data_IF_716389202212
#
_entry.id   IF_716389202212
#
_cell.length_a   1.000
_cell.length_b   1.000
_cell.length_c   1.000
_cell.angle_alpha   90.00
_cell.angle_beta   90.00
_cell.angle_gamma   90.00
#
_symmetry.space_group_name_H-M   'P 1'
#
loop_
_entity.id
_entity.type
_entity.pdbx_description
1 polymer ?
#
# COMPACT_ATOMS: atom_id res chain seq x y z
N UNK A 1 -2.03 3.02 2.38
CA UNK A 1 -2.76 2.50 3.22
C UNK A 1 -3.85 2.91 4.25
N UNK A 2 -3.62 4.33 4.83
CA UNK A 2 -4.77 4.78 5.89
C UNK A 2 -5.99 5.27 5.21
N UNK A 3 -5.82 5.36 3.72
CA UNK A 3 -6.98 5.69 3.01
C UNK A 3 -6.74 7.14 2.49
N UNK A 4 -5.81 7.87 2.47
CA UNK A 4 -5.31 8.70 1.82
C UNK A 4 -6.07 9.51 0.65
N UNK A 5 -6.61 10.20 0.04
CA UNK A 5 -6.76 10.49 -1.14
C UNK A 5 -6.08 10.80 -2.07
N UNK A 6 -5.43 11.66 -1.49
CA UNK A 6 -4.48 12.69 -2.16
C UNK A 6 -3.25 13.04 -1.70
N UNK A 7 -1.52 12.50 -2.48
CA UNK A 7 -0.54 12.88 -1.51
C UNK A 7 0.21 14.04 -1.96
N UNK A 8 0.97 14.70 -1.75
CA UNK A 8 1.92 16.15 -1.83
C UNK A 8 3.65 15.43 -1.29
N UNK A 9 3.98 14.86 -2.16
CA UNK A 9 5.57 14.76 -1.62
C UNK A 9 6.38 15.75 -2.07
N UNK A 10 7.62 15.75 -1.41
CA UNK A 10 8.80 16.67 -1.84
C UNK A 10 8.29 18.13 -1.75
N UNK A 11 7.38 18.33 -0.73
CA UNK A 11 6.85 19.69 -0.75
C UNK A 11 7.80 21.29 0.03
N UNK A 12 8.92 20.34 1.07
CA UNK A 12 9.69 21.19 1.36
C UNK A 12 11.30 21.10 1.09
N UNK A 13 11.07 20.39 -0.17
CA UNK A 13 12.62 19.69 -1.23
C UNK A 13 12.74 21.06 -2.08
N UNK A 14 14.18 21.51 -1.54
CA UNK A 14 14.39 22.54 -2.72
C UNK A 14 15.08 22.27 -4.06
N UNK A 15 15.72 21.05 -3.77
CA UNK A 15 16.01 19.99 -4.82
C UNK A 15 15.46 19.50 -6.02
N UNK A 16 14.09 18.75 -5.20
CA UNK A 16 13.20 18.26 -5.94
C UNK A 16 11.60 19.10 -5.94
N UNK A 17 10.97 18.57 -7.39
CA UNK A 17 9.73 19.36 -7.31
C UNK A 17 8.46 18.06 -6.56
N UNK A 18 7.54 19.35 -6.61
CA UNK A 18 6.57 18.76 -5.37
C UNK A 18 5.72 17.72 -6.58
N UNK A 19 6.02 16.47 -5.83
CA UNK A 19 5.11 15.41 -6.74
C UNK A 19 3.79 14.73 -5.90
N UNK A 20 2.56 14.89 -6.81
CA UNK A 20 1.33 14.86 -6.41
C UNK A 20 1.02 13.16 -6.98
N UNK A 21 0.53 12.41 -6.13
CA UNK A 21 -0.17 11.68 -6.05
C UNK A 21 -1.90 11.24 -5.30
N UNK A 22 -2.85 10.03 -6.15
CA UNK A 22 -4.34 10.10 -6.11
C UNK A 22 -4.24 8.94 -6.16
N UNK A 23 -5.31 8.43 -5.31
CA UNK A 23 -5.60 7.06 -5.03
C UNK A 23 -6.62 6.65 -6.01
N UNK A 24 -7.03 7.85 -6.71
CA UNK A 24 -8.17 7.90 -8.17
C UNK A 24 -6.94 7.33 -9.31
N UNK A 25 -5.59 7.97 -9.44
CA UNK A 25 -4.71 8.03 -10.34
C UNK A 25 -4.35 6.45 -10.24
N UNK A 26 -3.65 5.81 -8.67
CA UNK A 26 -3.37 4.52 -8.67
C UNK A 26 -4.23 3.63 -9.05
N UNK A 27 -5.46 3.79 -8.47
CA UNK A 27 -6.55 2.67 -9.11
C UNK A 27 -6.71 3.07 -10.84
N UNK A 28 -6.82 3.82 -11.35
CA UNK A 28 -7.02 3.66 -12.95
C UNK A 28 -5.89 2.91 -13.73
N UNK A 29 -4.58 3.65 -13.14
CA UNK A 29 -3.50 3.26 -13.91
C UNK A 29 -2.95 1.51 -13.38
N UNK A 30 -2.92 1.21 -12.24
CA UNK A 30 -2.53 -0.40 -11.80
C UNK A 30 -3.37 -0.89 -11.52
N UNK A 31 -4.76 -0.62 -11.09
CA UNK A 31 -5.71 -1.79 -10.66
C UNK A 31 -6.00 -1.73 -9.15
N UNK A 32 -4.99 -1.05 -8.31
CA UNK A 32 -4.25 -1.12 -7.41
C UNK A 32 -5.47 -0.32 -6.08
N UNK A 33 -6.44 -0.75 -5.51
CA UNK A 33 -7.01 -0.41 -4.44
C UNK A 33 -6.53 -0.12 -3.03
N UNK A 34 -7.30 0.49 -1.94
CA UNK A 34 -6.28 0.19 -0.58
C UNK A 34 -5.99 -0.84 -0.10
N UNK A 35 -6.75 -2.17 -0.35
CA UNK A 35 -6.74 -3.10 0.02
C UNK A 35 -5.29 -4.15 -0.69
N UNK A 36 -5.18 -3.97 -1.47
CA UNK A 36 -4.01 -4.40 -2.16
C UNK A 36 -2.73 -3.79 -1.85
N UNK A 37 -2.89 -2.20 -1.72
CA UNK A 37 -1.25 -1.71 -1.13
C UNK A 37 -1.20 -2.12 0.55
N UNK A 38 -2.52 -2.37 1.12
CA UNK A 38 -1.97 -2.99 2.89
C UNK A 38 -1.33 -4.10 2.47
N UNK A 39 -1.66 -5.14 1.05
CA UNK A 39 -1.19 -6.80 1.69
C UNK A 39 0.09 -6.53 1.22
N UNK A 40 0.28 -5.66 -0.46
CA UNK A 40 2.31 -5.29 -0.57
C UNK A 40 2.99 -4.96 1.05
N UNK A 41 1.89 -3.78 1.76
CA UNK A 41 2.85 -3.69 3.03
C UNK A 41 2.82 -4.85 3.89
N UNK A 42 2.36 -5.37 4.23
CA UNK A 42 2.33 -6.63 5.00
C UNK A 42 3.22 -7.96 4.38
N UNK A 43 3.46 -7.46 3.09
CA UNK A 43 4.19 -9.39 2.56
C UNK A 43 5.68 -8.19 1.88
N UNK A 44 5.44 -7.09 1.94
CA UNK A 44 7.17 -6.29 1.49
C UNK A 44 7.37 -5.45 2.60
N UNK A 45 7.13 -5.16 3.58
CA UNK A 45 7.28 -4.28 4.84
C UNK A 45 6.73 -3.12 4.80
N UNK A 46 6.61 -2.31 5.91
CA UNK A 46 6.26 -0.98 5.61
C UNK A 46 6.51 -0.61 7.69
N UNK A 47 5.29 0.34 7.82
CA UNK A 47 6.15 1.16 9.24
C UNK A 47 5.62 -0.01 10.13
N UNK A 48 4.62 -0.86 9.87
CA UNK A 48 4.35 -1.24 11.22
C UNK A 48 4.68 -3.10 11.05
N UNK A 49 5.50 -3.37 9.94
CA UNK A 49 5.71 -4.77 9.30
C UNK A 49 7.33 -4.84 8.84
N UNK A 50 8.45 -5.32 9.01
CA UNK A 50 9.41 -5.78 8.19
C UNK A 50 8.90 -5.92 7.22
N UNK A 51 7.93 -7.52 6.95
CA UNK A 51 7.22 -8.03 6.02
C UNK A 51 8.09 -9.18 5.70
N UNK A 52 7.98 -10.26 4.75
CA UNK A 52 8.72 -11.17 4.78
C UNK A 52 10.56 -10.70 4.08
N UNK A 53 11.49 -11.21 4.26
CA UNK A 53 12.77 -11.12 3.77
C UNK A 53 12.47 -11.65 2.52
N UNK A 54 13.56 -10.36 1.67
CA UNK A 54 13.81 -10.78 0.40
C UNK A 54 12.42 -10.35 -0.60
N UNK A 55 11.06 -10.41 -0.09
CA UNK A 55 9.78 -9.88 -0.58
C UNK A 55 9.80 -8.46 -1.09
N UNK A 56 9.92 -8.32 -2.15
CA UNK A 56 10.16 -6.70 -2.38
C UNK A 56 8.36 -6.53 -2.81
N UNK A 57 7.92 -5.14 -3.26
CA UNK A 57 7.08 -4.92 -3.96
C UNK A 57 6.42 -5.82 -4.90
N UNK A 58 7.35 -5.96 -6.10
CA UNK A 58 7.01 -6.41 -7.29
C UNK A 58 6.87 -8.50 -6.74
N UNK A 59 7.13 -8.74 -5.37
CA UNK A 59 7.20 -9.91 -5.79
C UNK A 59 5.64 -9.99 -4.79
N UNK A 60 5.54 -9.25 -4.11
CA UNK A 60 4.17 -9.33 -2.95
C UNK A 60 3.02 -9.20 -3.95
N UNK A 61 3.11 -8.45 -4.96
CA UNK A 61 1.99 -8.09 -5.92
C UNK A 61 2.36 -9.66 -6.77
N UNK A 62 3.26 -10.60 -7.27
CA UNK A 62 2.83 -11.96 -7.49
C UNK A 62 2.58 -12.90 -7.05
N UNK A 63 2.39 -12.11 -5.71
CA UNK A 63 1.69 -13.47 -4.47
C UNK A 63 0.63 -13.22 -4.62
N UNK A 64 -0.27 -11.55 -4.66
CA UNK A 64 -1.27 -11.33 -4.94
C UNK A 64 -2.21 -11.72 -6.12
N UNK A 65 -1.41 -11.67 -6.97
CA UNK A 65 -2.08 -11.78 -8.25
C UNK A 65 -2.32 -13.93 -8.24
N UNK A 66 -1.46 -14.46 -7.71
CA UNK A 66 -1.36 -15.79 -7.64
C UNK A 66 -2.26 -16.51 -6.77
N UNK A 67 -2.81 -15.95 -5.93
CA UNK A 67 -3.91 -15.90 -4.67
C UNK A 67 -5.11 -15.05 -4.63
N UNK A 68 -5.30 -14.35 -5.62
CA UNK A 68 -6.49 -13.60 -5.95
C UNK A 68 -7.33 -14.53 -6.39
N UNK A 69 -8.80 -14.51 -6.05
CA UNK A 69 -10.05 -15.33 -6.43
C UNK A 69 -11.09 -14.17 -7.07
N UNK A 70 -11.92 -14.78 -7.77
CA UNK A 70 -13.08 -13.60 -8.44
C UNK A 70 -14.24 -13.74 -6.99
N UNK A 71 -13.64 -12.62 -6.78
CA UNK A 71 -14.46 -11.19 -6.08
C UNK A 71 -15.94 -11.38 -6.21
N UNK A 72 -16.68 -11.83 -5.53
CA UNK A 72 -18.46 -11.55 -5.92
C UNK A 72 -18.87 -10.16 -5.43
N UNK A 73 -19.64 -9.66 -6.74
CA UNK A 73 -20.22 -8.34 -6.45
C UNK A 73 -21.11 -8.27 -4.85
N UNK A 74 -20.22 -7.74 -3.81
CA UNK A 74 -20.91 -7.24 -2.42
C UNK A 74 -19.89 -7.69 -1.45
N UNK A 75 -19.51 -8.54 -1.94
CA UNK A 75 -18.02 -9.02 -0.96
C UNK A 75 -17.40 -8.06 0.17
N UNK A 76 -17.36 -8.35 1.70
CA UNK A 76 -16.48 -7.38 1.97
C UNK A 76 -14.99 -7.46 2.02
N UNK A 77 -14.41 -6.12 1.10
CA UNK A 77 -12.86 -6.01 0.58
C UNK A 77 -12.03 -5.94 1.35
N UNK A 78 -12.10 -5.47 2.98
CA UNK A 78 -11.48 -6.01 3.89
C UNK A 78 -11.05 -7.48 4.05
N UNK A 79 -12.76 -8.08 4.71
CA UNK A 79 -12.08 -9.46 5.14
C UNK A 79 -11.39 -10.19 3.59
N UNK A 80 -12.05 -10.25 2.42
CA UNK A 80 -11.30 -10.80 1.26
C UNK A 80 -9.83 -10.58 1.20
N UNK A 81 -9.37 -8.76 1.73
CA UNK A 81 -8.03 -8.77 1.73
C UNK A 81 -7.49 -9.79 2.88
N UNK A 82 -7.68 -9.30 4.28
CA UNK A 82 -7.20 -10.59 4.78
C UNK A 82 -7.39 -11.93 4.64
N UNK A 83 -8.06 -12.94 4.19
CA UNK A 83 -8.28 -13.57 3.46
C UNK A 83 -7.24 -14.05 2.55
N UNK A 84 -6.62 -13.31 1.43
CA UNK A 84 -5.90 -13.33 0.94
C UNK A 84 -4.23 -13.97 1.17
N UNK A 85 -4.29 -13.02 2.35
CA UNK A 85 -2.77 -13.20 3.13
C UNK A 85 -2.52 -14.48 3.96
N UNK A 86 -3.83 -14.84 4.40
CA UNK A 86 -4.14 -16.31 5.31
C UNK A 86 -4.00 -17.32 4.25
N UNK A 87 -4.51 -17.06 2.71
CA UNK A 87 -4.26 -18.35 2.15
C UNK A 87 -3.25 -18.66 1.47
N UNK A 88 -1.93 -17.38 1.83
CA UNK A 88 -0.74 -17.25 1.46
C UNK A 88 -0.32 -17.89 2.64
N UNK A 89 -0.26 -17.42 3.42
CA UNK A 89 0.22 -18.04 5.02
C UNK A 89 -0.20 -19.99 4.68
N UNK A 90 -1.15 -20.17 4.50
CA UNK A 90 -2.11 -21.86 4.36
C UNK A 90 -0.96 -22.53 3.34
N UNK A 91 -0.64 -21.99 2.24
CA UNK A 91 0.20 -22.38 1.37
C UNK A 91 1.04 -22.31 1.98
N UNK A 92 2.25 -21.27 1.96
CA UNK A 92 3.46 -21.08 3.08
C UNK A 92 3.95 -22.19 3.89
N UNK A 93 2.86 -22.39 4.61
CA UNK A 93 2.73 -23.67 5.90
C UNK A 93 2.16 -25.32 5.44
N UNK A 94 1.52 -25.18 4.73
CA UNK A 94 1.33 -26.97 3.83
C UNK A 94 1.87 -27.35 3.57
N UNK A 95 2.85 -26.47 2.91
CA UNK A 95 4.40 -27.41 2.32
C UNK A 95 4.67 -28.66 3.62
N UNK A 96 4.37 -28.47 4.80
CA UNK A 96 5.05 -29.50 5.67
C UNK A 96 4.30 -30.98 5.90
N UNK A 97 3.33 -30.43 6.18
CA UNK A 97 2.40 -31.64 6.21
C UNK A 97 2.78 -33.22 4.92
N UNK A 98 3.04 -32.57 3.96
CA UNK A 98 3.63 -33.48 2.64
C UNK A 98 4.53 -34.43 3.01
N UNK A 99 5.56 -34.01 3.79
CA UNK A 99 6.65 -34.58 4.06
C UNK A 99 7.00 -35.37 5.37
N UNK A 100 6.13 -35.50 6.13
CA UNK A 100 5.88 -36.72 7.54
C UNK A 100 5.08 -37.55 7.06
N UNK A 101 4.51 -37.96 6.22
CA UNK A 101 3.62 -39.10 5.54
C UNK A 101 4.63 -39.99 4.81
N UNK A 102 5.86 -39.35 4.15
CA UNK A 102 6.72 -40.09 3.74
C UNK A 102 8.09 -40.78 4.44
N UNK A 103 8.22 -40.85 5.89
CA UNK A 103 9.17 -41.08 6.59
C UNK A 103 8.59 -42.30 7.13
N UNK A 104 7.15 -42.17 7.35
CA UNK A 104 6.51 -43.56 8.27
C UNK A 104 6.32 -44.31 7.57
N UNK A 105 6.49 -44.38 6.47
CA UNK A 105 6.00 -45.66 5.22
C UNK A 105 6.78 -46.40 4.86
N UNK A 106 8.17 -46.59 5.61
CA UNK A 106 9.66 -47.19 4.69
C UNK A 106 9.69 -48.06 5.53
N UNK A 107 8.73 -48.82 6.55
CA UNK A 107 9.29 -49.76 7.23
C UNK A 107 7.67 -50.45 7.28
N UNK A 108 7.36 -51.28 6.44
CA UNK A 108 6.51 -52.81 6.29
C UNK A 108 6.11 -53.06 4.88
N UNK A 109 6.81 -53.75 4.33
CA UNK A 109 6.14 -55.09 3.07
C UNK A 109 5.37 -55.78 4.01
N UNK A 110 4.28 -56.41 3.32
CA UNK A 110 4.17 -57.80 2.83
C UNK A 110 2.31 -58.61 3.04
N UNK A 111 2.54 -59.08 1.59
CA UNK A 111 1.29 -60.02 1.28
C UNK A 111 0.01 -59.29 0.46
N UNK A 112 -0.41 -60.13 -0.44
CA UNK A 112 -1.25 -60.38 -2.07
C UNK A 112 -2.52 -60.24 -1.80
N UNK A 113 -3.28 -60.15 -2.48
CA UNK A 113 -4.37 -60.57 -3.28
C UNK A 113 -5.91 -60.13 -4.05
N UNK A 114 -5.77 -59.80 -4.93
CA UNK A 114 -6.88 -59.18 -5.97
C UNK A 114 -8.10 -59.87 -5.81
N UNK A 115 -9.63 -59.63 -6.84
CA UNK A 115 -10.07 -58.04 -7.34
C UNK A 115 -11.77 -58.06 -6.75
N UNK A 116 -12.25 -56.55 -6.60
CA UNK A 116 -13.72 -56.72 -6.90
C UNK A 116 -14.02 -55.12 -7.08
N UNK A 117 -14.76 -54.94 -7.88
CA UNK A 117 -15.74 -53.86 -8.41
C UNK A 117 -16.84 -53.83 -7.61
N UNK A 118 -16.76 -52.02 -7.20
CA UNK A 118 -18.05 -52.05 -6.46
C UNK A 118 -18.14 -50.25 -6.26
N UNK A 119 -18.49 -49.40 -7.08
CA UNK A 119 -19.45 -48.27 -7.20
C UNK A 119 -18.63 -47.11 -6.23
N UNK A 120 -17.89 -46.22 -7.53
CA UNK A 120 -17.45 -44.75 -6.99
C UNK A 120 -18.56 -43.81 -6.31
N UNK A 121 -18.76 -43.82 -5.27
CA UNK A 121 -19.44 -42.34 -4.58
C UNK A 121 -18.39 -41.29 -4.69
N UNK A 122 -18.63 -40.17 -5.52
CA UNK A 122 -17.50 -39.54 -6.28
C UNK A 122 -17.53 -38.08 -4.97
N UNK A 123 -17.06 -38.32 -3.53
CA UNK A 123 -17.15 -37.39 -2.48
C UNK A 123 -15.78 -36.55 -3.13
N UNK A 124 -16.40 -34.87 -3.52
CA UNK A 124 -15.36 -33.78 -3.69
C UNK A 124 -14.03 -34.15 -2.70
N UNK A 125 -13.46 -34.46 -3.16
CA UNK A 125 -11.89 -34.56 -2.37
C UNK A 125 -11.27 -33.28 -3.37
N UNK A 126 -10.73 -32.61 -2.45
CA UNK A 126 -10.21 -31.25 -2.90
C UNK A 126 -9.09 -31.55 -3.50
N UNK A 127 -9.22 -30.90 -4.62
CA UNK A 127 -8.22 -30.80 -6.03
C UNK A 127 -6.62 -30.77 -5.01
N UNK A 128 -5.96 -32.12 -4.98
CA UNK A 128 -4.13 -31.50 -5.01
C UNK A 128 -4.04 -30.91 -6.03
N UNK A 129 -4.09 -29.67 -6.52
CA UNK A 129 -3.58 -29.08 -7.31
C UNK A 129 -1.86 -28.83 -7.29
N UNK A 130 -1.35 -29.51 -8.26
CA UNK A 130 0.28 -29.55 -8.55
C UNK A 130 0.57 -28.23 -8.74
N UNK A 131 1.27 -27.99 -7.41
CA UNK A 131 2.06 -26.51 -7.56
C UNK A 131 2.49 -26.05 -8.59
N UNK A 132 2.62 -24.87 -9.11
CA UNK A 132 2.53 -24.02 -10.50
C UNK A 132 4.25 -24.16 -10.43
N UNK A 133 5.26 -23.96 -11.61
CA UNK A 133 6.89 -23.76 -11.41
C UNK A 133 6.54 -22.43 -10.75
N UNK A 134 5.95 -21.47 -10.67
CA UNK A 134 6.14 -19.87 -10.24
C UNK A 134 5.85 -20.09 -8.60
N UNK A 135 4.63 -20.63 -8.25
CA UNK A 135 4.33 -20.77 -6.72
C UNK A 135 5.66 -21.61 -6.30
N UNK A 136 6.38 -22.70 -6.75
CA UNK A 136 7.62 -23.39 -6.41
C UNK A 136 8.61 -22.02 -6.26
N UNK A 137 8.79 -21.48 -7.00
CA UNK A 137 10.11 -20.14 -7.33
C UNK A 137 9.64 -19.21 -6.32
N UNK A 138 8.48 -19.04 -5.68
CA UNK A 138 8.09 -18.11 -5.11
C UNK A 138 8.16 -18.19 -3.31
N UNK A 139 7.82 -19.52 -3.19
CA UNK A 139 8.09 -20.53 -1.78
C UNK A 139 9.59 -20.45 -1.90
N UNK A 140 10.55 -21.14 -2.04
CA UNK A 140 11.73 -21.43 -2.41
C UNK A 140 12.33 -19.81 -2.00
N UNK A 141 11.79 -18.97 -2.63
CA UNK A 141 12.65 -17.41 -1.88
C UNK A 141 12.49 -17.33 -0.88
N UNK A 142 11.04 -17.45 -0.51
CA UNK A 142 10.69 -17.25 0.97
C UNK A 142 11.21 -17.79 2.12
N UNK A 143 11.02 -19.16 1.78
CA UNK A 143 11.80 -20.02 2.74
C UNK A 143 13.37 -19.71 2.97
N UNK A 144 14.23 -19.39 1.84
CA UNK A 144 15.59 -19.40 1.90
C UNK A 144 15.96 -18.63 2.92
N UNK A 145 14.77 -17.61 2.79
CA UNK A 145 15.53 -15.98 3.69
C UNK A 145 14.75 -15.78 4.47
N UNK A 146 13.53 -16.34 5.33
CA UNK A 146 12.48 -16.72 6.64
C UNK A 146 13.18 -17.39 6.91
N UNK A 147 12.98 -17.23 9.06
CA UNK A 147 12.94 -18.14 9.86
C UNK A 147 11.57 -19.19 9.57
N UNK A 148 11.61 -20.07 10.09
CA UNK A 148 10.33 -20.83 10.28
C UNK A 148 9.19 -20.13 10.85
N UNK A 149 9.79 -19.48 12.20
CA UNK A 149 8.99 -19.31 13.21
C UNK A 149 8.00 -17.55 12.12
N UNK A 150 8.56 -17.05 11.44
CA UNK A 150 8.16 -15.72 10.65
C UNK A 150 7.10 -16.01 10.01
N UNK A 151 7.54 -17.03 8.93
CA UNK A 151 6.33 -17.63 8.17
C UNK A 151 5.06 -18.14 8.86
N UNK A 152 5.45 -18.46 10.27
CA UNK A 152 3.80 -19.18 10.61
C UNK A 152 3.22 -18.25 11.43
N UNK A 153 3.94 -17.09 11.95
CA UNK A 153 3.53 -15.88 12.67
C UNK A 153 2.65 -14.82 11.61
N UNK A 154 2.94 -15.12 10.00
CA UNK A 154 2.33 -14.24 9.22
C UNK A 154 1.07 -14.61 8.97
N UNK A 155 -0.40 -14.14 8.21
CA UNK A 155 -0.07 -12.79 8.48
C UNK A 155 -0.43 -12.13 9.83
N UNK A 156 -0.19 -11.08 10.45
CA UNK A 156 -0.48 -10.54 11.83
C UNK A 156 -1.88 -9.94 11.68
N UNK A 157 -3.12 -10.06 12.53
CA UNK A 157 -4.26 -9.45 12.07
C UNK A 157 -4.38 -7.97 12.83
N UNK A 158 -3.35 -7.52 13.66
CA UNK A 158 -3.41 -6.56 14.58
C UNK A 158 -2.30 -5.49 13.56
N UNK A 159 -1.46 -6.03 12.79
CA UNK A 159 -0.82 -5.03 12.04
C UNK A 159 -2.12 -4.49 10.83
N UNK A 160 -2.92 -5.61 10.46
CA UNK A 160 -3.25 -4.79 9.32
C UNK A 160 -4.61 -4.36 9.47
N UNK A 161 -5.40 -4.93 11.01
CA UNK A 161 -6.21 -3.88 11.59
C UNK A 161 -5.78 -2.11 11.33
N UNK A 162 -4.52 -2.42 12.01
CA UNK A 162 -4.12 -0.86 12.30
C UNK A 162 -4.03 0.16 10.76
N UNK A 163 -3.64 -0.51 9.94
CA UNK A 163 -4.41 -0.06 8.61
C UNK A 163 -5.47 0.08 8.33
N UNK A 164 -6.31 -1.26 8.17
CA UNK A 164 -7.49 -0.89 7.53
C UNK A 164 -8.55 -0.30 8.41
N UNK A 165 -8.18 -0.04 10.10
CA UNK A 165 -8.83 0.63 11.04
C UNK A 165 -8.39 1.48 11.76
N UNK A 166 -7.62 2.11 11.45
CA UNK A 166 -7.12 3.24 12.49
C UNK A 166 -7.51 4.33 12.99
N UNK A 167 -7.17 4.16 14.91
CA UNK A 167 -7.89 5.39 15.55
C UNK A 167 -7.54 6.62 14.99
N UNK A 168 -9.16 6.98 14.74
CA UNK A 168 -8.82 8.38 14.14
C UNK A 168 -9.54 9.36 14.60
N UNK A 169 -9.71 10.99 14.60
CA UNK A 169 -10.64 12.06 15.25
C UNK A 169 -11.79 12.24 14.39
N UNK A 170 -12.83 11.60 14.11
CA UNK A 170 -13.72 12.05 13.14
C UNK A 170 -14.58 13.60 13.47
N UNK A 171 -13.79 14.30 14.47
CA UNK A 171 -14.46 15.66 14.58
C UNK A 171 -14.58 16.55 13.21
N UNK A 172 -15.78 17.39 12.82
CA UNK A 172 -15.69 17.87 11.83
C UNK A 172 -15.80 19.40 12.18
N UNK A 173 -15.51 20.11 13.18
CA UNK A 173 -14.47 21.05 13.30
C UNK A 173 -14.14 21.43 12.32
N UNK A 174 -13.98 23.01 11.97
CA UNK A 174 -13.62 23.88 10.61
C UNK A 174 -12.27 24.50 11.64
N UNK A 175 -11.33 24.20 11.19
CA UNK A 175 -9.96 24.62 11.04
C UNK A 175 -10.09 26.17 11.20
N UNK A 176 -9.84 26.92 11.79
CA UNK A 176 -9.65 28.53 11.95
C UNK A 176 -8.45 29.18 12.22
N UNK A 177 -8.25 30.10 10.96
CA UNK A 177 -6.90 30.26 10.67
C UNK A 177 -6.69 32.05 11.82
N UNK A 178 -6.24 32.39 12.51
CA UNK A 178 -6.03 33.82 13.14
C UNK A 178 -4.73 34.46 12.15
N UNK A 179 -4.82 35.59 12.62
CA UNK A 179 -3.43 36.35 12.62
C UNK A 179 -2.11 35.88 13.71
N UNK A 180 -0.93 36.11 13.38
CA UNK A 180 0.01 35.81 14.15
C UNK A 180 0.49 37.02 14.72
N UNK A 181 0.70 37.02 16.30
CA UNK A 181 1.13 37.84 17.22
C UNK A 181 2.56 38.24 16.80
N UNK A 182 3.12 39.03 16.39
CA UNK A 182 4.63 39.07 16.10
C UNK A 182 5.59 39.42 17.02
N UNK A 183 5.74 40.25 18.08
CA UNK A 183 5.87 40.55 19.24
C UNK A 183 6.09 39.23 20.36
N UNK A 184 4.76 38.68 20.34
CA UNK A 184 5.11 37.24 21.50
C UNK A 184 5.98 36.47 20.61
N UNK A 185 5.77 36.09 19.11
CA UNK A 185 6.78 35.00 18.81
C UNK A 185 8.27 35.70 18.54
N UNK A 186 8.72 36.61 18.44
CA UNK A 186 9.68 37.50 18.74
C UNK A 186 10.34 36.92 19.79
N UNK A 187 9.90 37.49 20.97
CA UNK A 187 9.90 36.50 22.43
C UNK A 187 10.35 35.36 22.27
N UNK A 188 9.35 34.33 21.95
CA UNK A 188 9.36 33.25 22.07
C UNK A 188 10.58 32.30 21.02
N UNK A 189 10.86 33.33 20.14
CA UNK A 189 12.24 32.38 18.93
C UNK A 189 13.33 33.16 19.57
N UNK A 190 13.31 34.21 20.06
CA UNK A 190 14.67 34.83 20.88
C UNK A 190 14.67 33.70 22.18
N UNK A 191 13.76 33.30 22.93
CA UNK A 191 13.87 32.43 24.09
C UNK A 191 14.42 30.73 24.17
N UNK A 192 13.78 30.69 22.62
CA UNK A 192 14.27 28.74 22.27
C UNK A 192 15.27 28.76 21.75
N UNK A 193 15.60 29.82 20.47
CA UNK A 193 16.26 29.82 19.38
C UNK A 193 17.30 30.48 19.89
N UNK A 194 16.91 31.81 20.25
CA UNK A 194 17.96 32.32 20.64
C UNK A 194 18.44 33.20 19.09
N UNK A 195 17.18 33.60 18.57
CA UNK A 195 17.06 34.62 16.85
C UNK A 195 16.48 35.87 17.36
N UNK A 196 17.52 36.93 17.27
CA UNK A 196 17.13 37.96 17.10
C UNK A 196 16.04 38.62 16.07
N UNK A 197 15.42 39.66 15.95
CA UNK A 197 14.54 40.00 15.26
C UNK A 197 14.95 40.11 13.92
N UNK A 198 16.27 41.12 13.66
CA UNK A 198 16.71 40.91 12.47
C UNK A 198 16.79 39.48 11.33
N UNK A 199 17.40 38.19 12.55
CA UNK A 199 17.43 36.70 12.02
C UNK A 199 16.16 36.38 11.77
N UNK A 200 15.41 36.58 12.65
CA UNK A 200 13.87 36.18 12.00
C UNK A 200 13.24 36.53 10.57
N UNK A 201 13.43 38.00 10.72
CA UNK A 201 13.06 38.89 9.58
C UNK A 201 13.30 38.20 8.17
N UNK A 202 14.98 38.02 8.21
CA UNK A 202 15.67 37.50 7.32
C UNK A 202 14.96 35.94 6.94
N UNK A 203 15.32 34.90 7.94
CA UNK A 203 14.84 33.69 7.73
C UNK A 203 13.39 33.65 7.78
N UNK A 204 12.14 34.57 8.03
CA UNK A 204 11.18 34.25 7.40
C UNK A 204 10.43 35.03 6.07
N UNK A 205 11.64 35.95 5.62
CA UNK A 205 11.03 37.05 4.46
C UNK A 205 10.16 37.89 4.58
N UNK A 206 9.35 38.26 5.40
CA UNK A 206 8.24 38.54 5.97
C UNK A 206 6.95 38.26 5.79
N UNK A 207 7.24 36.64 5.57
CA UNK A 207 5.79 35.98 5.55
C UNK A 207 4.63 36.15 6.60
N UNK A 208 5.31 36.27 7.19
CA UNK A 208 4.34 36.44 8.75
C UNK A 208 3.68 37.49 8.19
N UNK A 209 4.27 38.97 8.32
CA UNK A 209 3.74 40.14 7.70
C UNK A 209 2.74 40.25 6.88
N UNK A 210 2.95 39.54 5.56
CA UNK A 210 2.03 39.18 4.65
C UNK A 210 0.60 38.16 5.06
N UNK A 211 1.05 37.31 5.83
CA UNK A 211 -0.27 36.74 6.45
C UNK A 211 -1.35 37.78 7.05
N UNK A 212 -0.54 38.16 8.02
CA UNK A 212 -1.54 39.25 8.66
C UNK A 212 -2.21 40.59 7.97
N UNK A 213 -1.48 40.88 6.94
CA UNK A 213 -2.38 41.70 6.11
C UNK A 213 -3.22 40.93 5.03
N UNK A 214 -2.88 39.61 4.84
CA UNK A 214 -4.13 38.65 4.06
C UNK A 214 -5.41 38.52 5.03
N UNK A 215 -5.21 38.33 6.28
CA UNK A 215 -5.97 38.17 7.44
C UNK A 215 -6.78 39.35 7.75
N UNK A 216 -6.58 40.74 7.32
CA UNK A 216 -6.56 41.88 7.69
C UNK A 216 -8.05 42.57 6.99
N UNK A 217 -9.55 42.63 7.62
CA UNK A 217 -10.32 42.94 6.65
C UNK A 217 -10.29 44.22 6.06
N UNK A 218 -9.13 45.18 6.09
CA UNK A 218 -9.11 46.33 6.19
C UNK A 218 -8.83 46.78 3.94
N UNK A 219 -7.86 45.90 3.30
CA UNK A 219 -7.40 46.26 2.57
C UNK A 219 -7.69 45.43 0.95
N UNK A 220 -9.23 44.96 1.49
CA UNK A 220 -9.66 43.79 0.41
C UNK A 220 -9.91 42.38 0.66
N UNK A 221 -9.02 42.00 1.68
CA UNK A 221 -8.46 40.56 2.48
C UNK A 221 -9.46 39.98 3.72
N UNK A 222 -10.69 40.07 3.05
CA UNK A 222 -11.75 39.62 3.99
C UNK A 222 -11.78 37.71 5.09
N UNK A 223 -10.38 37.22 4.65
CA UNK A 223 -9.82 35.81 4.34
C UNK A 223 -10.19 35.29 3.56
N UNK A 224 -11.20 36.32 2.23
CA UNK A 224 -11.44 36.16 1.32
C UNK A 224 -9.95 35.94 -0.03
N UNK A 225 -10.13 34.72 -0.53
CA UNK A 225 -8.43 34.97 -1.16
C UNK A 225 -8.41 36.28 -2.29
N UNK A 226 -7.16 36.57 -1.87
CA UNK A 226 -6.67 37.51 -2.84
C UNK A 226 -7.13 36.94 -4.28
N UNK A 227 -7.94 38.36 -5.01
CA UNK A 227 -8.29 37.90 -6.37
C UNK A 227 -7.41 37.74 -7.24
N UNK A 228 -6.45 36.19 -7.15
CA UNK A 228 -5.37 36.31 -7.97
C UNK A 228 -5.90 35.94 -9.29
N UNK A 229 -5.52 37.05 -10.50
CA UNK A 229 -6.16 37.09 -12.12
C UNK A 229 -6.21 35.89 -12.39
N UNK A 230 -7.13 35.29 -13.31
CA UNK A 230 -7.03 33.74 -14.12
C UNK A 230 -5.89 33.35 -14.59
N UNK A 231 -4.58 34.06 -14.68
CA UNK A 231 -3.46 33.73 -15.13
C UNK A 231 -2.43 33.12 -13.80
N UNK A 232 -3.39 33.11 -12.85
CA UNK A 232 -2.62 32.57 -11.15
C UNK A 232 -3.29 31.39 -10.94
N UNK A 233 -4.31 30.63 -11.50
CA UNK A 233 -5.01 29.71 -11.71
C UNK A 233 -4.32 28.51 -13.01
N UNK A 234 -3.58 29.43 -13.74
CA UNK A 234 -3.18 28.88 -14.81
C UNK A 234 -1.68 28.16 -14.80
N UNK A 235 -0.68 28.20 -13.65
CA UNK A 235 -0.06 27.05 -13.12
C UNK A 235 -0.23 25.72 -13.33
N UNK A 236 -0.65 25.12 -14.24
CA UNK A 236 -0.83 23.93 -14.71
C UNK A 236 0.52 23.09 -14.13
N UNK A 237 0.89 22.48 -13.10
CA UNK A 237 1.94 21.68 -12.84
C UNK A 237 1.88 20.79 -13.88
N UNK A 238 3.14 21.34 -14.65
CA UNK A 238 3.31 20.45 -15.81
C UNK A 238 3.82 19.19 -16.08
N UNK A 239 2.94 17.86 -15.86
CA UNK A 239 3.39 16.34 -15.91
C UNK A 239 4.56 16.17 -16.24
N UNK A 240 5.35 16.25 -15.68
CA UNK A 240 7.10 16.37 -16.55
C UNK A 240 6.95 14.20 -17.01
N UNK A 241 7.08 13.85 -18.24
CA UNK A 241 7.27 13.09 -18.84
C UNK A 241 8.65 12.41 -18.17
N UNK A 242 9.75 13.05 -17.88
CA UNK A 242 11.07 13.07 -17.25
C UNK A 242 10.87 12.35 -15.59
N UNK A 243 9.77 12.81 -15.19
CA UNK A 243 9.54 12.45 -13.66
C UNK A 243 8.28 11.10 -13.47
N UNK A 244 7.95 10.77 -14.62
CA UNK A 244 6.63 9.50 -14.81
C UNK A 244 7.14 8.58 -15.37
N UNK A 245 9.00 8.38 -15.60
CA UNK A 245 9.43 7.09 -15.84
C UNK A 245 9.64 5.87 -14.37
N UNK A 246 8.51 5.33 -14.59
CA UNK A 246 8.14 4.51 -14.02
C UNK A 246 7.34 3.38 -14.55
N UNK A 247 7.26 3.15 -16.16
CA UNK A 247 6.90 2.12 -16.86
C UNK A 247 7.11 0.64 -16.11
N UNK A 248 6.10 0.44 -16.14
CA UNK A 248 5.88 -0.93 -14.24
C UNK A 248 7.05 -2.08 -15.61
N UNK A 249 7.48 -2.59 -15.17
CA UNK A 249 8.25 -3.80 -15.46
C UNK A 249 7.71 -4.75 -15.96
N UNK A 250 7.75 -5.85 -16.92
CA UNK A 250 7.34 -6.80 -17.69
C UNK A 250 6.70 -7.81 -16.72
N UNK A 251 7.45 -8.07 -15.68
CA UNK A 251 6.91 -8.93 -14.47
C UNK A 251 5.55 -8.34 -13.62
N UNK A 252 6.12 -6.78 -13.20
CA UNK A 252 4.73 -5.99 -12.74
C UNK A 252 3.82 -5.92 -13.63
N UNK A 253 3.78 -5.80 -14.95
CA UNK A 253 2.47 -5.89 -15.65
C UNK A 253 1.92 -7.32 -16.00
N UNK A 254 2.77 -8.17 -15.98
CA UNK A 254 2.10 -9.47 -15.96
C UNK A 254 1.42 -10.00 -15.01
N UNK A 255 1.93 -9.72 -13.70
CA UNK A 255 0.88 -9.00 -12.11
C UNK A 255 0.07 -8.97 -12.29
N UNK A 256 -0.20 -7.45 -12.64
CA UNK A 256 -1.52 -6.57 -12.53
C UNK A 256 -2.58 -7.06 -13.15
N UNK A 257 -2.24 -7.86 -14.70
CA UNK A 257 -2.78 -8.34 -15.77
C UNK A 257 -3.79 -9.80 -14.79
N UNK A 258 -3.28 -10.35 -14.12
CA UNK A 258 -3.57 -11.82 -13.39
C UNK A 258 -4.57 -11.28 -12.27
N UNK A 259 -4.21 -10.46 -11.47
CA UNK A 259 -5.15 -9.77 -11.05
C UNK A 259 -6.22 -9.24 -11.17
N UNK A 260 -6.22 -8.44 -12.19
CA UNK A 260 -7.31 -7.49 -12.95
C UNK A 260 -7.94 -8.58 -13.40
N UNK A 261 -7.26 -10.10 -14.03
CA UNK A 261 -8.10 -11.10 -14.53
C UNK A 261 -9.17 -11.57 -13.09
N UNK A 262 -8.14 -11.85 -12.21
CA UNK A 262 -9.30 -12.26 -11.07
C UNK A 262 -10.51 -11.11 -10.53
N UNK A 263 -9.89 -10.50 -10.86
CA UNK A 263 -11.17 -9.43 -10.14
C UNK A 263 -12.18 -9.18 -11.15
N UNK A 264 -12.01 -9.71 -12.43
CA UNK A 264 -12.84 -9.45 -13.49
C UNK A 264 -13.18 -8.29 -13.87
N UNK A 265 -11.77 -6.94 -13.47
CA UNK A 265 -11.79 -5.40 -14.05
C UNK A 265 -11.10 -5.29 -15.35
N UNK A 266 -11.50 -4.65 -16.01
CA UNK A 266 -10.01 -4.18 -17.14
C UNK A 266 -9.71 -2.98 -16.36
N UNK A 267 -8.63 -3.40 -16.87
CA UNK A 267 -7.16 -2.25 -16.66
C UNK A 267 -7.74 -0.79 -17.61
N UNK A 268 -8.28 0.45 -17.16
CA UNK A 268 -8.54 1.10 -17.95
C UNK A 268 -7.82 2.31 -18.89
N UNK A 269 -6.37 1.61 -19.10
CA UNK A 269 -5.62 1.98 -20.30
C UNK A 269 -4.79 1.07 -20.73
N UNK A 270 -4.46 0.79 -22.04
CA UNK A 270 -3.35 0.25 -22.78
C UNK A 270 -2.27 0.60 -21.97
N UNK A 271 -1.63 -0.18 -20.63
CA UNK A 271 -0.33 -0.38 -20.14
C UNK A 271 0.80 -0.52 -21.65
N UNK A 272 1.03 0.56 -22.78
CA UNK A 272 1.45 0.30 -23.73
C UNK A 272 3.48 0.14 -23.60
N UNK A 273 3.44 -1.23 -23.98
CA UNK A 273 5.06 -1.35 -23.62
C UNK A 273 6.43 -0.50 -24.32
#
# INVERSE_FOLDING_TARGET
LFGASTVYKNMFNLKRRVQKYSSRTIHEQLGLTRWEMIEIALLSGGDYTPGLENVGVVTALELISEFAMQSKDGDDKEVEAFALLQRISDWLNGGQEGNRRNEEQSSANIDECSPSMSKKLKRESGEKGYETARRLKLRATIERNNDDDVIQAFPSREIFEAYSRPLVDSSTEKPVWRTVNEKELEIFVWQRLGWDEERLKKRTQGSLRKWNEYMSRCEGGGGVAYQTHITSFLYRLHKSEDDQRLAPTARVLRALRRLAAAKSEQLFHELKS
#
